data_IF_232243152829
#
_entry.id   IF_232243152829
#
_cell.length_a   1.000
_cell.length_b   1.000
_cell.length_c   1.000
_cell.angle_alpha   90.00
_cell.angle_beta   90.00
_cell.angle_gamma   90.00
#
_symmetry.space_group_name_H-M   'P 1'
#
loop_
_entity.id
_entity.type
_entity.pdbx_description
1 polymer ?
#
# COMPACT_ATOMS: atom_id res chain seq x y z
N UNK A 1 -53.59 -4.01 -14.28
CA UNK A 1 -52.10 -3.86 -13.37
C UNK A 1 -52.33 -4.57 -11.84
N UNK A 2 -51.96 -5.54 -11.67
CA UNK A 2 -51.55 -6.39 -10.19
C UNK A 2 -51.52 -5.29 -9.49
N UNK A 3 -52.21 -4.63 -8.47
CA UNK A 3 -51.41 -4.17 -7.42
C UNK A 3 -50.98 -5.31 -6.19
N UNK A 4 -49.12 -5.17 -6.06
CA UNK A 4 -48.44 -6.09 -5.30
C UNK A 4 -48.68 -5.53 -4.12
N UNK A 5 -50.04 -5.93 -2.96
CA UNK A 5 -49.48 -5.22 -1.49
C UNK A 5 -48.19 -6.36 -0.68
N UNK A 6 -47.27 -5.60 -0.30
CA UNK A 6 -46.57 -6.39 0.04
C UNK A 6 -47.32 -6.10 2.11
N UNK A 7 -46.60 -7.35 2.20
CA UNK A 7 -47.66 -7.47 4.15
C UNK A 7 -46.39 -5.94 4.93
N UNK A 8 -46.87 -5.76 5.76
CA UNK A 8 -46.04 -4.94 6.84
C UNK A 8 -45.41 -5.88 7.16
N UNK A 9 -45.78 -6.79 7.70
CA UNK A 9 -44.80 -7.94 8.03
C UNK A 9 -43.00 -8.36 7.44
N UNK A 10 -43.34 -8.36 5.83
CA UNK A 10 -41.97 -8.23 4.84
C UNK A 10 -41.70 -6.55 4.48
N UNK A 11 -42.39 -5.24 4.96
CA UNK A 11 -41.59 -3.91 5.15
C UNK A 11 -40.51 -4.02 6.39
N UNK A 12 -41.53 -4.31 7.49
CA UNK A 12 -40.42 -4.31 9.08
C UNK A 12 -39.72 -5.16 8.96
N UNK A 13 -39.18 -6.08 8.27
CA UNK A 13 -38.26 -7.50 8.49
C UNK A 13 -37.32 -6.81 7.12
N UNK A 14 -37.19 -5.66 6.33
CA UNK A 14 -36.40 -5.59 5.80
C UNK A 14 -36.27 -3.79 5.89
N UNK A 15 -36.98 -3.41 6.87
CA UNK A 15 -36.25 -2.24 7.26
C UNK A 15 -35.13 -1.67 8.01
N UNK A 16 -34.38 -2.87 8.97
CA UNK A 16 -33.39 -3.21 9.62
C UNK A 16 -32.20 -3.36 8.09
N UNK A 17 -32.07 -3.99 7.60
CA UNK A 17 -30.99 -3.89 6.26
C UNK A 17 -31.03 -3.03 5.78
N UNK A 18 -32.05 -2.24 5.36
CA UNK A 18 -32.47 -0.86 4.90
C UNK A 18 -31.18 0.32 5.27
N UNK A 19 -31.62 0.26 6.52
CA UNK A 19 -30.73 1.37 7.67
C UNK A 19 -29.35 0.84 8.17
N UNK A 20 -29.19 -0.54 8.52
CA UNK A 20 -27.82 -0.67 8.62
C UNK A 20 -26.42 -0.94 7.57
N UNK A 21 -27.28 -0.94 6.32
CA UNK A 21 -26.49 -1.11 5.02
C UNK A 21 -25.82 -0.03 4.83
N UNK A 22 -26.55 0.98 4.58
CA UNK A 22 -25.78 2.65 4.60
C UNK A 22 -24.87 2.57 5.62
N UNK A 23 -25.37 2.37 6.40
CA UNK A 23 -24.25 2.93 8.01
C UNK A 23 -23.13 2.07 7.63
N UNK A 24 -22.96 0.90 7.37
CA UNK A 24 -21.62 -0.33 6.61
C UNK A 24 -21.06 0.48 5.55
N UNK A 25 -21.63 0.93 4.69
CA UNK A 25 -20.53 1.08 3.58
C UNK A 25 -20.28 2.99 3.93
N UNK A 26 -20.76 3.46 5.29
CA UNK A 26 -20.14 4.81 5.67
C UNK A 26 -19.40 4.12 6.77
N UNK A 27 -18.59 3.18 6.93
CA UNK A 27 -17.08 3.04 7.40
C UNK A 27 -16.36 2.56 6.70
N UNK A 28 -16.60 2.74 5.38
CA UNK A 28 -15.99 2.70 4.39
C UNK A 28 -15.39 3.93 4.34
N UNK A 29 -14.09 4.15 4.06
CA UNK A 29 -13.26 5.91 4.10
C UNK A 29 -13.90 6.36 2.65
N UNK A 30 -14.96 7.03 2.39
CA UNK A 30 -15.48 7.94 1.67
C UNK A 30 -14.18 8.23 0.47
N UNK A 31 -12.76 8.42 1.06
CA UNK A 31 -11.78 8.91 0.91
C UNK A 31 -10.32 8.24 1.04
N UNK A 32 -10.66 7.08 1.21
CA UNK A 32 -9.00 6.24 1.70
C UNK A 32 -7.87 7.39 1.27
N UNK A 33 -7.46 8.00 1.61
CA UNK A 33 -6.22 8.39 1.22
C UNK A 33 -5.17 7.38 0.80
N UNK A 34 -4.93 7.47 -0.14
CA UNK A 34 -3.67 6.82 -1.19
C UNK A 34 -2.59 6.83 0.05
N UNK A 35 -2.16 5.52 0.44
CA UNK A 35 -1.29 5.58 1.39
C UNK A 35 0.26 5.85 1.10
N UNK A 36 0.35 7.44 1.36
CA UNK A 36 1.76 7.38 0.60
C UNK A 36 2.84 6.42 1.48
N UNK A 37 3.85 6.34 0.57
CA UNK A 37 4.94 5.71 1.14
C UNK A 37 5.71 6.30 2.19
N UNK A 38 5.97 5.40 3.83
CA UNK A 38 7.08 6.61 4.47
C UNK A 38 8.11 7.08 3.79
N UNK A 39 7.94 8.55 4.34
CA UNK A 39 9.41 9.41 4.18
C UNK A 39 10.98 8.92 4.98
N UNK A 40 11.85 8.23 4.30
CA UNK A 40 12.96 8.15 5.21
C UNK A 40 14.23 8.72 4.86
N UNK A 41 14.58 9.69 5.80
CA UNK A 41 15.93 10.13 5.23
C UNK A 41 16.97 9.80 6.49
N UNK A 42 18.46 9.52 5.26
CA UNK A 42 19.23 8.88 6.29
C UNK A 42 20.66 10.14 6.38
N UNK A 43 21.30 10.45 7.17
CA UNK A 43 22.73 10.89 6.71
C UNK A 43 23.89 10.02 6.89
N UNK A 44 25.01 10.15 5.92
CA UNK A 44 25.93 9.14 6.02
C UNK A 44 26.98 9.69 6.01
N UNK A 45 27.99 9.90 7.05
CA UNK A 45 29.26 10.57 6.98
C UNK A 45 30.04 9.36 6.66
N UNK A 46 31.67 9.83 5.43
CA UNK A 46 32.22 9.23 5.77
C UNK A 46 33.87 9.41 5.77
N UNK A 47 34.17 9.30 6.90
CA UNK A 47 35.62 10.71 7.70
C UNK A 47 36.71 10.16 6.30
N UNK A 48 36.81 8.93 6.33
CA UNK A 48 38.00 8.85 5.52
C UNK A 48 37.95 8.30 4.03
N UNK A 49 36.64 8.52 3.61
CA UNK A 49 36.37 8.46 2.24
C UNK A 49 36.00 6.75 1.65
N UNK A 50 35.72 6.67 0.14
CA UNK A 50 34.87 5.58 -0.06
C UNK A 50 36.28 5.19 -0.84
N UNK A 51 36.63 3.64 -0.80
CA UNK A 51 37.04 3.04 -1.77
C UNK A 51 36.08 2.45 -3.15
N UNK A 52 36.20 3.65 -3.78
CA UNK A 52 35.22 3.98 -5.18
C UNK A 52 35.38 2.61 -6.20
N UNK A 53 36.67 1.53 -6.41
CA UNK A 53 36.58 0.57 -7.07
C UNK A 53 35.51 -0.87 -6.42
N UNK A 54 35.52 -0.50 -4.98
CA UNK A 54 34.78 -1.31 -4.33
C UNK A 54 33.05 -1.06 -4.22
N UNK A 55 32.97 0.23 -4.60
CA UNK A 55 31.53 0.82 -4.19
C UNK A 55 30.96 1.02 -5.35
N UNK A 56 31.60 0.93 -5.92
CA UNK A 56 30.51 1.33 -7.71
C UNK A 56 30.44 0.14 -8.48
N UNK A 57 29.29 -0.14 -8.70
CA UNK A 57 29.20 -1.40 -9.89
C UNK A 57 29.67 -1.20 -11.33
N UNK A 58 30.73 -1.92 -11.93
CA UNK A 58 31.09 -1.82 -13.00
C UNK A 58 30.33 -1.03 -14.43
N UNK A 59 29.01 -1.87 -14.21
CA UNK A 59 28.17 -1.85 -15.73
C UNK A 59 27.27 -0.78 -15.31
N UNK A 60 26.14 0.12 -16.14
CA UNK A 60 25.17 0.30 -15.63
C UNK A 60 24.12 -0.15 -16.10
N UNK A 61 22.61 0.24 -15.21
CA UNK A 61 21.78 -1.12 -15.55
C UNK A 61 21.31 -1.60 -14.63
N UNK A 62 20.28 -2.56 -14.37
CA UNK A 62 19.48 -3.35 -13.37
C UNK A 62 21.02 -4.14 -12.62
N UNK A 63 21.01 -4.37 -11.10
CA UNK A 63 22.31 -4.47 -10.33
C UNK A 63 22.56 -6.15 -11.09
N UNK A 64 24.17 -5.91 -11.46
CA UNK A 64 24.64 -6.86 -11.99
C UNK A 64 25.63 -7.59 -11.16
N UNK A 65 26.48 -7.54 -11.87
CA UNK A 65 27.73 -8.03 -10.64
C UNK A 65 28.31 -7.06 -9.76
N UNK A 66 27.79 -7.27 -8.11
CA UNK A 66 28.02 -6.51 -7.08
C UNK A 66 29.03 -6.71 -6.52
N UNK A 67 30.48 -5.84 -6.44
CA UNK A 67 31.19 -5.54 -5.53
C UNK A 67 31.28 -5.99 -3.72
N UNK A 68 31.80 -6.71 -3.54
CA UNK A 68 31.71 -7.44 -2.27
C UNK A 68 32.01 -6.08 -1.12
N UNK A 69 31.66 -4.95 -0.98
CA UNK A 69 31.15 -4.16 -0.25
C UNK A 69 29.83 -3.83 -0.18
N UNK A 70 28.97 -4.22 -1.61
CA UNK A 70 27.68 -4.21 -2.04
C UNK A 70 27.19 -5.40 -1.93
N UNK A 71 27.72 -6.89 -1.27
CA UNK A 71 27.27 -7.52 -1.56
C UNK A 71 25.87 -8.12 -0.56
N UNK A 72 25.39 -7.31 0.96
CA UNK A 72 23.96 -7.15 1.06
C UNK A 72 23.12 -7.08 0.37
N UNK A 73 23.24 -5.84 -0.31
CA UNK A 73 22.17 -5.57 -1.32
C UNK A 73 21.96 -6.76 -2.91
N UNK A 74 22.38 -8.06 -2.63
CA UNK A 74 22.50 -8.52 -3.29
C UNK A 74 20.70 -9.62 -3.48
N UNK A 75 20.31 -9.22 -2.63
CA UNK A 75 18.51 -9.40 -2.37
C UNK A 75 18.14 -8.87 -3.16
N UNK A 76 18.38 -7.37 -2.90
CA UNK A 76 17.81 -6.34 -3.57
C UNK A 76 17.83 -6.14 -5.53
N UNK A 77 19.07 -7.17 -5.95
CA UNK A 77 19.14 -7.45 -7.54
C UNK A 77 17.88 -7.38 -8.32
#
# INVERSE_FOLDING_TARGET
>A
MKRKHLSRRTVLRGLGTALFLPWLDAMRPAFGAEAKPPLRLVFFYVPNGIHMPAWRPKEDGPLGTLPSSLAPLAEFK
#
